data_IF_637736456978
#
_entry.id   IF_637736456978
#
_cell.length_a   1.000
_cell.length_b   1.000
_cell.length_c   1.000
_cell.angle_alpha   90.00
_cell.angle_beta   90.00
_cell.angle_gamma   90.00
#
_symmetry.space_group_name_H-M   'P 1'
#
loop_
_entity.id
_entity.type
_entity.pdbx_description
1 polymer ?
#
# COMPACT_ATOMS: atom_id res chain seq x y z
N UNK A 1 10.91 -18.89 -3.27
CA UNK A 1 11.85 -17.80 -3.03
C UNK A 1 11.42 -17.39 -1.27
N UNK A 2 12.22 -18.03 -0.43
CA UNK A 2 12.07 -17.26 1.31
C UNK A 2 12.36 -15.56 0.84
N UNK A 3 11.36 -14.59 0.60
CA UNK A 3 11.83 -13.28 1.05
C UNK A 3 12.46 -13.54 2.60
N UNK A 4 13.61 -12.92 2.65
CA UNK A 4 14.13 -13.02 3.88
C UNK A 4 13.25 -11.83 4.80
N UNK A 5 13.31 -11.88 6.16
CA UNK A 5 12.41 -11.08 6.70
C UNK A 5 13.35 -9.33 6.94
N UNK A 6 15.06 -9.46 6.20
CA UNK A 6 15.53 -8.28 6.38
C UNK A 6 14.86 -7.33 4.98
N UNK A 7 13.94 -8.17 3.64
CA UNK A 7 13.67 -7.53 2.58
C UNK A 7 12.87 -6.83 2.88
N UNK A 8 11.73 -7.63 4.25
CA UNK A 8 10.49 -6.73 4.29
C UNK A 8 10.96 -5.40 5.67
N UNK A 9 12.04 -5.90 5.79
CA UNK A 9 12.03 -4.76 6.93
C UNK A 9 12.40 -3.48 6.38
N UNK A 10 13.17 -3.36 5.52
CA UNK A 10 12.95 -1.81 4.86
C UNK A 10 11.43 -1.32 4.64
N UNK A 11 10.82 -2.17 3.59
CA UNK A 11 9.60 -2.11 3.33
C UNK A 11 8.56 -1.94 4.70
N UNK A 12 8.22 -2.47 5.68
CA UNK A 12 7.66 -2.75 7.10
C UNK A 12 7.81 -0.83 7.58
N UNK A 13 9.27 -0.75 7.59
CA UNK A 13 9.86 0.22 8.17
C UNK A 13 8.91 1.75 7.83
N UNK A 14 9.17 1.75 6.30
CA UNK A 14 8.24 2.60 5.57
C UNK A 14 7.06 3.25 5.78
N UNK A 15 6.21 1.18 5.52
CA UNK A 15 4.71 1.50 6.33
C UNK A 15 4.62 2.16 7.22
N UNK A 16 5.32 1.74 8.84
CA UNK A 16 5.33 2.49 9.85
C UNK A 16 5.30 3.47 9.76
N UNK A 17 5.94 4.39 9.31
CA UNK A 17 6.38 5.45 8.85
C UNK A 17 5.28 6.21 8.16
N UNK A 18 4.89 5.84 7.39
CA UNK A 18 3.86 6.26 6.79
C UNK A 18 2.28 6.70 7.80
N UNK A 19 2.12 5.28 8.53
CA UNK A 19 0.71 5.17 9.35
C UNK A 19 0.95 6.53 10.16
N UNK A 20 2.09 6.54 10.86
CA UNK A 20 2.41 6.82 12.10
C UNK A 20 2.30 8.58 11.87
N UNK A 21 2.58 9.25 10.35
CA UNK A 21 2.73 10.07 10.10
C UNK A 21 0.96 10.54 10.06
N UNK A 22 0.05 9.46 9.42
CA UNK A 22 -1.15 9.36 8.86
C UNK A 22 -2.10 9.73 10.18
N UNK A 23 -1.59 9.01 11.46
CA UNK A 23 -2.40 9.08 12.52
C UNK A 23 -3.24 10.25 13.31
N UNK A 24 -2.48 11.63 12.69
CA UNK A 24 -2.61 12.88 13.43
C UNK A 24 -4.04 13.17 12.48
N UNK A 25 -4.18 12.60 11.59
CA UNK A 25 -5.28 13.46 10.33
C UNK A 25 -5.74 11.99 9.85
N UNK A 26 -6.02 10.94 9.93
CA UNK A 26 -6.42 9.55 8.98
C UNK A 26 -6.85 8.98 10.35
N UNK A 27 -8.00 7.78 9.91
CA UNK A 27 -8.81 6.84 10.16
C UNK A 27 -7.93 5.47 9.44
N UNK A 28 -7.15 4.52 10.87
CA UNK A 28 -6.69 3.13 10.25
C UNK A 28 -7.65 2.42 10.13
N UNK A 29 -8.21 2.11 9.24
CA UNK A 29 -9.08 1.11 8.33
C UNK A 29 -9.02 -0.51 8.70
N UNK A 30 -7.25 -0.68 7.96
CA UNK A 30 -6.85 -1.87 7.91
C UNK A 30 -5.54 -1.97 7.62
N UNK A 31 -4.78 -2.69 8.17
CA UNK A 31 -3.50 -2.92 7.66
C UNK A 31 -3.17 -4.56 7.54
N UNK A 32 -2.43 -4.90 6.19
CA UNK A 32 -2.31 -6.29 5.78
C UNK A 32 -3.56 -6.81 5.71
N UNK A 33 -4.32 -6.74 5.64
CA UNK A 33 -5.93 -7.04 5.55
C UNK A 33 -6.09 -7.50 4.02
N UNK A 34 -6.79 -8.52 4.07
CA UNK A 34 -7.69 -9.16 2.40
C UNK A 34 -8.76 -8.32 2.47
N UNK A 35 -9.07 -7.41 1.83
CA UNK A 35 -10.21 -6.86 1.06
C UNK A 35 -10.40 -7.61 -0.38
N UNK A 36 -12.19 -7.13 -0.73
CA UNK A 36 -12.80 -7.30 -1.91
C UNK A 36 -12.82 -8.77 -1.86
N UNK A 37 -13.75 -9.38 -2.77
CA UNK A 37 -13.39 -10.73 -3.52
C UNK A 37 -12.39 -11.43 -4.31
N UNK A 38 -11.19 -10.19 -4.33
CA UNK A 38 -10.03 -10.63 -5.06
C UNK A 38 -8.91 -11.06 -4.28
N UNK A 39 -9.53 -11.06 -2.87
CA UNK A 39 -8.37 -11.10 -1.24
C UNK A 39 -7.25 -10.54 -1.47
N UNK A 40 -7.49 -8.56 -2.27
CA UNK A 40 -5.84 -8.60 -1.79
C UNK A 40 -5.56 -7.78 -0.96
N UNK A 41 -4.27 -7.65 -0.29
CA UNK A 41 -3.70 -7.36 1.09
C UNK A 41 -2.96 -6.05 0.81
N UNK A 42 -3.71 -4.55 0.94
CA UNK A 42 -2.81 -3.71 0.31
C UNK A 42 -2.29 -3.40 1.67
N UNK A 43 -1.13 -3.04 2.09
CA UNK A 43 -0.59 -2.67 3.58
C UNK A 43 -1.35 -1.85 4.37
N UNK A 44 -2.10 -0.56 3.84
CA UNK A 44 -2.67 0.28 5.18
C UNK A 44 -3.81 0.55 3.59
N UNK A 45 -5.41 0.84 4.52
CA UNK A 45 -6.26 1.33 4.29
C UNK A 45 -6.64 2.39 5.06
N UNK A 46 -6.54 4.05 4.47
CA UNK A 46 -6.98 4.82 5.12
C UNK A 46 -8.03 5.95 4.96
N UNK A 47 -8.41 6.35 5.79
CA UNK A 47 -9.69 6.83 5.76
C UNK A 47 -9.92 8.79 5.66
N UNK A 48 -10.41 9.75 5.70
CA UNK A 48 -10.40 11.22 6.03
C UNK A 48 -11.54 11.64 5.40
N UNK A 49 -12.31 11.84 6.64
CA UNK A 49 -13.83 12.69 5.74
C UNK A 49 -14.49 11.07 4.93
N UNK A 50 -15.13 11.52 3.64
CA UNK A 50 -15.38 10.49 2.61
C UNK A 50 -14.48 9.67 2.03
N UNK A 51 -13.49 10.10 2.24
CA UNK A 51 -12.26 9.45 0.97
C UNK A 51 -11.50 8.52 1.79
N UNK A 52 -11.20 7.52 1.15
CA UNK A 52 -10.56 5.91 1.39
C UNK A 52 -9.44 6.03 0.50
N UNK A 53 -8.05 5.59 1.21
CA UNK A 53 -6.78 5.86 0.24
C UNK A 53 -6.65 4.79 0.23
N UNK A 54 -6.30 3.65 -0.68
CA UNK A 54 -5.46 2.32 -0.40
C UNK A 54 -3.75 2.72 -0.78
N UNK A 55 -3.17 2.20 0.21
CA UNK A 55 -1.70 2.82 0.37
C UNK A 55 -1.18 1.08 0.06
N UNK A 56 0.11 1.22 -0.77
CA UNK A 56 0.67 -0.03 -1.18
C UNK A 56 1.93 0.24 -1.11
N UNK A 57 3.36 -0.01 -0.28
CA UNK A 57 4.48 0.48 -0.34
C UNK A 57 5.11 -0.53 -1.40
N UNK A 58 5.94 -0.05 -2.36
CA UNK A 58 7.45 -0.98 -3.12
C UNK A 58 8.75 -0.64 -3.06
N UNK A 59 9.17 -1.19 -2.78
CA UNK A 59 10.74 -1.11 -2.84
C UNK A 59 11.78 -1.46 -3.83
N UNK A 60 11.72 -0.52 -4.61
CA UNK A 60 12.49 -1.33 -6.09
C UNK A 60 13.82 -1.50 -5.51
N UNK A 61 15.14 -2.24 -6.47
CA UNK A 61 16.51 -2.38 -6.12
C UNK A 61 17.42 -1.25 -6.56
N UNK A 62 16.65 -0.77 -8.20
CA UNK A 62 16.91 0.36 -9.16
C UNK A 62 16.93 1.31 -8.33
N UNK A 63 17.70 2.61 -8.82
CA UNK A 63 17.89 3.92 -8.56
C UNK A 63 16.98 5.17 -9.16
N UNK A 64 17.09 4.39 -11.11
CA UNK A 64 16.34 5.63 -11.64
C UNK A 64 14.74 5.61 -11.47
N UNK A 65 14.58 6.83 -11.28
CA UNK A 65 13.10 7.08 -11.68
C UNK A 65 12.28 6.05 -12.41
N UNK A 66 12.47 6.00 -13.45
CA UNK A 66 11.73 5.09 -14.54
C UNK A 66 11.21 3.60 -13.71
N UNK A 67 12.13 3.13 -13.00
CA UNK A 67 11.99 2.29 -12.15
C UNK A 67 11.01 2.45 -10.66
N UNK A 68 11.16 3.89 -10.33
CA UNK A 68 10.24 3.99 -9.43
C UNK A 68 8.83 4.12 -9.91
N UNK A 69 8.79 4.92 -11.16
CA UNK A 69 7.04 4.77 -11.83
C UNK A 69 6.71 3.97 -12.85
N UNK A 70 7.55 2.83 -12.51
CA UNK A 70 6.87 1.43 -13.28
C UNK A 70 6.77 0.59 -11.95
N UNK A 71 7.30 0.83 -10.91
CA UNK A 71 7.09 -0.24 -9.90
C UNK A 71 5.34 0.33 -9.17
N UNK A 72 5.62 1.74 -9.40
CA UNK A 72 4.35 2.48 -8.32
C UNK A 72 3.46 2.04 -9.74
N UNK A 73 3.20 2.67 -11.05
CA UNK A 73 2.25 2.03 -11.95
C UNK A 73 1.69 0.43 -11.75
N UNK A 74 2.59 -0.74 -11.59
CA UNK A 74 2.27 -2.40 -11.22
C UNK A 74 1.39 -1.74 -10.31
N UNK A 75 1.96 -1.54 -9.04
CA UNK A 75 0.65 -1.43 -7.69
C UNK A 75 -0.34 -0.59 -8.00
N UNK A 76 -0.45 0.36 -8.70
CA UNK A 76 -1.40 1.10 -9.40
C UNK A 76 -2.47 -0.08 -10.15
N UNK A 77 -2.11 -0.45 -10.86
CA UNK A 77 -2.68 -1.21 -12.08
C UNK A 77 -3.58 -2.37 -11.13
N UNK A 78 -2.73 -2.92 -10.41
CA UNK A 78 -3.31 -4.26 -9.34
C UNK A 78 -4.19 -3.95 -8.71
N UNK A 79 -4.24 -3.00 -7.47
CA UNK A 79 -5.41 -2.24 -6.92
C UNK A 79 -6.50 -1.63 -7.77
N UNK A 80 -6.68 -1.02 -8.74
CA UNK A 80 -7.54 -0.47 -9.68
C UNK A 80 -9.06 -1.04 -9.33
N UNK A 81 -9.23 -2.33 -9.26
CA UNK A 81 -10.63 -3.04 -9.53
C UNK A 81 -10.62 -3.22 -7.99
N UNK A 82 -9.98 -3.18 -6.94
CA UNK A 82 -10.31 -2.84 -4.85
C UNK A 82 -10.49 -1.05 -5.16
N UNK A 83 -10.35 -0.35 -6.41
CA UNK A 83 -10.62 1.14 -5.73
C UNK A 83 -12.16 1.54 -6.27
N UNK A 84 -12.14 0.85 -7.14
CA UNK A 84 -13.59 0.38 -7.98
C UNK A 84 -14.76 0.02 -7.55
N UNK A 85 -14.26 -1.05 -6.65
CA UNK A 85 -15.11 -2.02 -5.88
C UNK A 85 -15.71 -1.24 -4.19
N UNK A 86 -14.57 -0.25 -3.84
CA UNK A 86 -14.72 0.58 -2.63
C UNK A 86 -15.23 2.10 -2.74
N UNK A 87 -15.56 2.30 -3.82
CA UNK A 87 -16.25 3.27 -4.47
C UNK A 87 -17.55 3.32 -4.90
N UNK A 88 -18.45 2.40 -5.46
CA UNK A 88 -19.55 1.80 -5.42
C UNK A 88 -20.16 1.39 -4.13
#
# INVERSE_FOLDING_TARGET
MRYTALYLARHNAIVARIKKAASAKFEDLSENQALGDQGLRPDLVLKKGPNIYVVDVTVPFDNRMEAFKAAAAVKTEKYEQLRVDLAA
#
